data_IF_338837220153
#
_entry.id   IF_338837220153
#
_cell.length_a   1.000
_cell.length_b   1.000
_cell.length_c   1.000
_cell.angle_alpha   90.00
_cell.angle_beta   90.00
_cell.angle_gamma   90.00
#
_symmetry.space_group_name_H-M   'P 1'
#
loop_
_entity.id
_entity.type
_entity.pdbx_description
1 polymer ?
#
# COMPACT_ATOMS: atom_id res chain seq x y z
N UNK A 1 -19.65 24.77 -37.88
CA UNK A 1 -18.48 24.71 -37.87
C UNK A 1 -18.46 25.47 -36.31
N UNK A 2 -18.35 24.99 -34.97
CA UNK A 2 -17.98 25.31 -33.97
C UNK A 2 -16.76 24.85 -33.40
N UNK A 3 -15.24 25.77 -33.57
CA UNK A 3 -14.30 25.57 -33.23
C UNK A 3 -13.91 25.68 -31.28
N UNK A 4 -14.30 24.51 -31.17
CA UNK A 4 -13.85 24.90 -29.72
C UNK A 4 -12.16 25.45 -29.54
N UNK A 5 -12.35 26.45 -28.42
CA UNK A 5 -11.16 27.65 -28.03
C UNK A 5 -10.55 26.75 -27.40
N UNK A 6 -9.52 26.22 -26.79
CA UNK A 6 -8.14 25.83 -25.79
C UNK A 6 -7.92 26.75 -25.34
N UNK A 7 -8.00 26.75 -23.73
CA UNK A 7 -7.48 27.41 -23.08
C UNK A 7 -5.88 27.64 -23.17
N UNK A 8 -5.66 28.86 -23.57
CA UNK A 8 -4.40 29.42 -23.89
C UNK A 8 -3.62 29.64 -22.83
N UNK A 9 -2.57 29.27 -22.34
CA UNK A 9 -2.12 28.93 -20.90
C UNK A 9 -0.55 30.14 -21.34
N UNK A 10 -1.28 31.39 -21.29
CA UNK A 10 0.19 32.11 -22.20
C UNK A 10 1.44 32.22 -21.33
N UNK A 11 1.37 32.25 -20.19
CA UNK A 11 3.03 31.73 -19.63
C UNK A 11 3.45 31.15 -18.11
N UNK A 12 4.42 31.25 -17.79
CA UNK A 12 4.59 30.74 -16.75
C UNK A 12 4.27 31.39 -15.45
N UNK A 13 3.93 32.50 -15.41
CA UNK A 13 4.10 33.10 -14.37
C UNK A 13 2.26 33.53 -14.06
N UNK A 14 1.70 33.19 -15.07
CA UNK A 14 -0.01 32.89 -15.01
C UNK A 14 -0.71 31.63 -14.52
N UNK A 15 0.11 30.40 -14.65
CA UNK A 15 0.10 29.35 -13.89
C UNK A 15 0.39 28.98 -12.72
N UNK A 16 1.67 30.26 -12.24
CA UNK A 16 2.33 30.02 -11.31
C UNK A 16 1.16 31.23 -9.94
N UNK A 17 0.51 31.85 -10.77
CA UNK A 17 -0.89 32.74 -9.37
C UNK A 17 -2.02 31.63 -9.42
N UNK A 18 -2.49 30.95 -10.67
CA UNK A 18 -3.28 30.26 -10.35
C UNK A 18 -3.32 29.04 -9.34
N UNK A 19 -1.60 28.62 -9.48
CA UNK A 19 -1.57 27.76 -8.48
C UNK A 19 -1.53 28.04 -6.84
N UNK A 20 -0.95 29.50 -6.71
CA UNK A 20 -1.21 30.01 -5.65
C UNK A 20 -2.52 30.52 -5.33
N UNK A 21 -3.10 30.70 -5.89
CA UNK A 21 -4.72 31.59 -5.90
C UNK A 21 -5.34 29.62 -5.38
N UNK A 22 -5.16 28.50 -5.64
CA UNK A 22 -5.62 27.45 -5.49
C UNK A 22 -5.25 26.89 -3.71
N UNK A 23 -4.15 27.59 -3.82
CA UNK A 23 -3.19 27.20 -2.37
C UNK A 23 -3.82 27.88 -1.37
N UNK A 24 -3.99 29.23 -1.60
CA UNK A 24 -4.78 30.23 -0.66
C UNK A 24 -6.28 29.67 -0.21
N UNK A 25 -7.24 29.33 -1.37
CA UNK A 25 -8.14 28.85 -1.43
C UNK A 25 -7.75 27.59 -0.54
N UNK A 26 -7.26 26.51 -0.27
CA UNK A 26 -7.11 25.42 -0.19
C UNK A 26 -7.20 25.22 1.80
N UNK A 27 -6.14 26.63 1.31
CA UNK A 27 -5.50 26.81 3.11
C UNK A 27 -6.97 27.68 3.77
N UNK A 28 -7.93 28.30 3.71
CA UNK A 28 -8.90 28.91 3.69
C UNK A 28 -10.21 27.80 4.34
N UNK A 29 -9.99 26.68 3.66
CA UNK A 29 -10.97 25.26 3.72
C UNK A 29 -10.44 24.71 4.97
N UNK A 30 -8.99 25.02 5.53
CA UNK A 30 -8.57 23.75 6.86
C UNK A 30 -8.80 25.02 7.75
N UNK A 31 -8.90 26.42 7.79
CA UNK A 31 -9.07 26.81 9.04
C UNK A 31 -10.78 26.67 9.51
N UNK A 32 -11.84 26.09 8.91
CA UNK A 32 -13.12 26.04 9.96
C UNK A 32 -13.59 24.44 9.74
N UNK A 33 -12.32 23.98 9.99
CA UNK A 33 -12.61 22.75 10.87
C UNK A 33 -11.59 22.49 12.55
N UNK A 34 -12.32 23.34 13.20
CA UNK A 34 -12.39 23.70 14.34
C UNK A 34 -12.60 22.35 15.42
N UNK A 35 -12.18 21.41 15.20
CA UNK A 35 -12.69 19.98 16.33
C UNK A 35 -12.78 20.46 17.61
N UNK A 36 -13.77 20.36 18.46
CA UNK A 36 -14.49 20.80 19.26
C UNK A 36 -14.02 20.47 20.82
N UNK A 37 -13.83 21.23 21.35
CA UNK A 37 -12.88 21.07 22.78
C UNK A 37 -13.21 19.90 23.60
N UNK A 38 -12.76 19.42 24.58
CA UNK A 38 -13.54 18.75 25.61
C UNK A 38 -14.70 19.25 26.38
N UNK A 39 -14.50 20.84 26.62
CA UNK A 39 -15.20 21.42 27.00
C UNK A 39 -16.92 21.79 26.60
N UNK A 40 -16.91 21.82 25.10
CA UNK A 40 -17.73 21.94 24.24
C UNK A 40 -18.65 20.78 23.93
N UNK A 41 -18.50 19.64 24.20
CA UNK A 41 -19.04 18.13 24.15
C UNK A 41 -19.67 18.39 25.59
N UNK A 42 -19.43 18.70 26.52
CA UNK A 42 -19.95 18.87 28.15
C UNK A 42 -21.48 19.41 28.17
N UNK A 43 -21.40 20.74 26.80
CA UNK A 43 -22.78 21.16 26.75
C UNK A 43 -24.26 20.75 25.88
N UNK A 44 -23.36 19.77 25.52
CA UNK A 44 -24.40 19.11 24.15
C UNK A 44 -25.49 17.99 25.32
N UNK A 45 -25.40 17.91 26.30
CA UNK A 45 -26.36 17.14 26.91
C UNK A 45 -26.36 15.58 26.47
N UNK A 46 -25.33 14.95 26.71
CA UNK A 46 -25.07 13.52 26.44
C UNK A 46 -25.12 13.09 27.49
N UNK A 47 -25.25 11.64 28.18
CA UNK A 47 -25.31 11.30 29.01
C UNK A 47 -23.95 10.47 29.49
N UNK A 48 -23.11 10.86 30.40
CA UNK A 48 -22.14 10.17 30.57
C UNK A 48 -21.88 8.99 30.46
N UNK A 49 -20.63 8.66 30.07
CA UNK A 49 -20.49 7.32 29.77
C UNK A 49 -20.60 6.26 31.21
N UNK A 50 -21.07 4.90 30.73
CA UNK A 50 -21.23 4.01 31.69
C UNK A 50 -20.01 3.46 32.33
N UNK A 51 -19.29 4.08 33.56
CA UNK A 51 -18.20 3.31 34.32
C UNK A 51 -18.71 2.57 35.05
N UNK A 52 -18.53 0.79 34.04
CA UNK A 52 -18.43 -0.06 35.15
C UNK A 52 -17.67 -0.30 36.00
N UNK A 53 -18.10 0.10 37.67
CA UNK A 53 -17.25 -0.10 38.73
C UNK A 53 -17.18 -1.75 38.88
N UNK A 54 -15.55 -1.97 38.62
CA UNK A 54 -15.11 -3.34 39.02
C UNK A 54 -15.39 -3.61 40.20
N UNK A 55 -16.12 -4.69 40.84
CA UNK A 55 -16.25 -5.00 42.12
C UNK A 55 -14.72 -5.32 42.64
N UNK A 56 -14.51 -4.60 43.69
CA UNK A 56 -13.50 -4.83 44.69
C UNK A 56 -13.39 -5.95 45.71
N UNK A 57 -12.86 -6.95 45.07
CA UNK A 57 -12.65 -8.36 45.90
C UNK A 57 -11.99 -9.08 44.77
N UNK A 58 -10.85 -9.59 44.73
CA UNK A 58 -9.81 -11.14 44.02
C UNK A 58 -9.64 -11.68 45.49
N UNK A 59 -10.60 -12.63 45.75
CA UNK A 59 -9.87 -13.65 46.56
C UNK A 59 -8.53 -13.80 46.39
N UNK A 60 -7.86 -14.17 47.42
CA UNK A 60 -6.59 -14.86 46.85
C UNK A 60 -6.39 -16.54 46.90
N UNK A 61 -6.39 -16.59 45.64
CA UNK A 61 -6.18 -18.35 45.14
C UNK A 61 -4.60 -18.66 45.68
N UNK A 62 -4.37 -19.77 46.85
CA UNK A 62 -3.31 -20.07 46.95
C UNK A 62 -2.40 -21.08 46.06
N UNK A 63 -1.45 -20.83 45.77
CA UNK A 63 -0.58 -20.99 44.39
C UNK A 63 -0.68 -22.53 44.84
N UNK A 64 -1.61 -23.49 44.49
CA UNK A 64 -1.38 -24.86 44.02
C UNK A 64 -0.84 -24.90 42.75
N UNK A 65 0.64 -26.71 42.85
CA UNK A 65 1.74 -26.79 42.18
C UNK A 65 0.62 -26.95 40.74
N UNK A 66 1.40 -26.01 39.49
CA UNK A 66 0.87 -26.77 38.21
C UNK A 66 1.34 -27.81 37.53
N UNK A 67 0.31 -28.91 37.50
CA UNK A 67 0.05 -30.11 36.85
C UNK A 67 1.00 -29.98 35.34
N UNK A 68 1.57 -30.15 34.68
CA UNK A 68 1.86 -30.03 32.94
C UNK A 68 0.46 -30.58 32.52
N UNK A 69 -0.32 -29.45 32.11
CA UNK A 69 -2.09 -29.45 31.07
C UNK A 69 -0.98 -29.86 30.09
N UNK A 70 -0.77 -30.91 28.67
CA UNK A 70 -0.20 -30.90 27.75
C UNK A 70 -1.21 -30.04 26.62
N UNK A 71 -1.28 -28.70 27.15
CA UNK A 71 -1.02 -27.68 26.05
C UNK A 71 0.40 -27.35 25.34
N UNK A 72 0.57 -28.33 24.18
CA UNK A 72 1.27 -27.70 23.26
C UNK A 72 0.72 -26.10 23.00
N UNK A 73 1.58 -25.26 23.31
CA UNK A 73 1.58 -23.70 22.78
C UNK A 73 2.07 -23.88 21.52
N UNK A 74 1.57 -23.71 20.42
CA UNK A 74 2.05 -23.91 19.29
C UNK A 74 3.31 -22.98 19.74
N UNK A 75 4.38 -22.89 18.95
CA UNK A 75 5.38 -21.68 18.70
C UNK A 75 5.08 -20.45 18.27
N UNK A 76 4.92 -19.62 18.65
CA UNK A 76 5.04 -18.17 17.70
C UNK A 76 6.00 -18.24 16.68
N UNK A 77 5.34 -17.63 15.92
CA UNK A 77 6.51 -17.30 15.11
C UNK A 77 8.05 -16.41 15.11
N UNK A 78 7.84 -15.76 15.92
CA UNK A 78 9.01 -14.84 16.90
C UNK A 78 9.81 -16.23 17.84
N UNK A 79 9.35 -17.46 18.31
CA UNK A 79 9.94 -18.42 18.72
C UNK A 79 10.48 -18.98 17.66
N UNK A 80 9.93 -19.11 16.83
CA UNK A 80 10.39 -19.97 15.76
C UNK A 80 11.66 -19.27 15.14
N UNK A 81 11.49 -18.04 14.94
CA UNK A 81 12.67 -17.30 14.21
C UNK A 81 13.33 -17.15 15.29
N UNK A 82 13.55 -17.39 16.68
CA UNK A 82 14.73 -17.11 17.33
C UNK A 82 15.61 -18.25 17.24
N UNK A 83 14.47 -19.48 17.11
CA UNK A 83 15.48 -20.75 17.17
C UNK A 83 16.30 -21.47 15.51
N UNK A 84 15.55 -20.74 14.79
CA UNK A 84 16.05 -20.46 12.96
C UNK A 84 16.07 -18.86 12.87
N UNK A 85 17.26 -18.12 13.03
CA UNK A 85 17.30 -16.48 12.38
C UNK A 85 16.93 -16.28 11.03
N UNK A 86 17.42 -17.86 10.52
CA UNK A 86 17.56 -16.96 9.13
C UNK A 86 17.08 -17.91 7.98
N UNK A 87 15.78 -18.44 8.88
CA UNK A 87 14.88 -19.49 8.16
C UNK A 87 13.89 -18.35 6.78
N UNK A 88 14.46 -18.29 5.40
CA UNK A 88 13.66 -17.33 4.87
C UNK A 88 11.99 -17.42 4.88
N UNK A 89 11.75 -18.54 4.90
CA UNK A 89 10.36 -18.66 4.84
C UNK A 89 9.64 -18.21 5.71
N UNK A 90 10.16 -18.28 7.20
CA UNK A 90 9.61 -17.50 8.51
C UNK A 90 9.93 -15.47 8.23
N UNK A 91 11.30 -16.18 8.07
CA UNK A 91 11.30 -14.30 7.62
C UNK A 91 9.95 -13.91 6.95
N UNK A 92 9.70 -14.01 5.87
CA UNK A 92 8.89 -13.50 4.01
C UNK A 92 7.78 -13.58 4.94
N UNK A 93 7.22 -14.74 5.53
CA UNK A 93 5.41 -14.50 6.92
C UNK A 93 5.31 -13.24 7.43
N UNK A 94 6.23 -13.26 8.23
CA UNK A 94 7.10 -12.81 9.34
C UNK A 94 6.57 -10.84 9.04
N UNK A 95 7.75 -11.05 7.61
CA UNK A 95 7.64 -9.73 6.45
C UNK A 95 5.85 -9.45 6.19
N UNK A 96 5.41 -10.16 6.26
CA UNK A 96 4.06 -10.14 5.43
C UNK A 96 2.82 -9.78 5.93
N UNK A 97 3.05 -10.39 7.33
CA UNK A 97 2.21 -9.80 8.62
C UNK A 97 2.12 -8.32 8.93
N UNK A 98 3.92 -8.39 8.87
CA UNK A 98 4.03 -6.69 9.24
C UNK A 98 3.58 -5.68 8.26
N UNK A 99 3.75 -5.82 7.23
CA UNK A 99 3.22 -5.51 5.85
C UNK A 99 1.82 -4.90 6.04
N UNK A 100 1.19 -6.13 6.13
CA UNK A 100 -0.50 -5.67 6.63
C UNK A 100 -0.34 -4.83 7.59
N UNK A 101 0.19 -4.90 8.79
CA UNK A 101 -0.04 -4.01 10.16
C UNK A 101 0.44 -3.05 9.66
N UNK A 102 0.61 -2.08 8.71
CA UNK A 102 1.85 -0.96 8.24
C UNK A 102 2.95 -0.94 8.92
N UNK A 103 3.78 -1.62 9.45
CA UNK A 103 4.94 -1.71 10.32
C UNK A 103 5.95 -2.07 8.85
N UNK A 104 6.09 -1.14 7.45
CA UNK A 104 6.55 -1.22 6.77
C UNK A 104 8.28 -1.19 7.03
N UNK A 105 8.89 -0.62 7.64
CA UNK A 105 10.41 -0.22 8.22
C UNK A 105 10.91 -2.00 8.98
N UNK A 106 9.86 -2.64 9.39
CA UNK A 106 9.73 -3.83 10.08
C UNK A 106 10.12 -5.15 9.13
N UNK A 107 8.99 -4.83 8.39
CA UNK A 107 8.70 -5.84 7.27
C UNK A 107 9.71 -5.66 5.70
N UNK A 108 10.24 -4.22 5.74
CA UNK A 108 11.56 -4.41 5.47
C UNK A 108 13.32 -5.15 5.83
N UNK A 109 13.36 -4.73 6.91
CA UNK A 109 14.32 -5.60 7.50
C UNK A 109 14.07 -7.19 7.49
N UNK A 110 12.84 -7.06 7.58
CA UNK A 110 13.13 -9.02 6.96
C UNK A 110 13.29 -9.33 6.24
N UNK A 111 12.31 -8.78 4.83
CA UNK A 111 12.49 -9.09 3.47
C UNK A 111 14.38 -9.41 3.32
N UNK A 112 14.60 -7.72 3.64
CA UNK A 112 16.04 -7.90 3.02
C UNK A 112 16.89 -8.78 3.91
N UNK A 113 16.59 -9.23 5.24
CA UNK A 113 17.88 -10.39 5.66
C UNK A 113 16.95 -11.88 4.64
N UNK A 114 15.91 -11.86 4.44
CA UNK A 114 15.62 -13.20 3.58
C UNK A 114 16.22 -12.59 2.09
N UNK A 115 16.71 -12.11 1.79
CA UNK A 115 16.92 -11.91 0.49
C UNK A 115 18.57 -12.16 0.38
N UNK A 116 19.20 -12.01 1.52
CA UNK A 116 20.77 -12.11 2.53
C UNK A 116 21.20 -13.86 2.04
N UNK A 117 19.52 -14.42 2.57
CA UNK A 117 20.06 -15.96 2.55
C UNK A 117 20.16 -16.45 0.94
N UNK A 118 19.16 -15.58 0.86
CA UNK A 118 18.19 -16.48 -0.57
C UNK A 118 17.66 -15.07 -1.55
N UNK A 119 18.70 -15.08 -2.29
CA UNK A 119 18.51 -13.58 -3.27
C UNK A 119 18.16 -13.53 -4.22
N UNK A 120 17.23 -14.90 -5.23
CA UNK A 120 16.01 -14.84 -6.04
C UNK A 120 14.87 -15.22 -5.30
N UNK A 121 14.72 -15.17 -4.20
CA UNK A 121 13.57 -15.45 -3.33
C UNK A 121 12.54 -14.51 -4.31
N UNK A 122 11.79 -14.64 -4.85
CA UNK A 122 10.73 -14.30 -5.37
C UNK A 122 9.74 -13.40 -4.90
N UNK A 123 8.98 -14.37 -3.57
CA UNK A 123 7.68 -13.22 -3.02
C UNK A 123 8.81 -12.27 -1.92
N UNK A 124 9.70 -12.72 -1.57
CA UNK A 124 10.73 -11.83 -0.47
C UNK A 124 10.82 -10.77 -1.67
N UNK A 125 11.72 -10.71 -2.55
CA UNK A 125 11.60 -9.23 -3.84
C UNK A 125 10.34 -8.70 -3.87
N UNK A 126 9.53 -9.16 -4.48
CA UNK A 126 8.07 -8.80 -4.79
C UNK A 126 8.04 -7.87 -3.29
N UNK A 127 7.86 -8.72 -2.16
CA UNK A 127 7.06 -8.55 -0.85
C UNK A 127 8.57 -7.18 -0.28
N UNK A 128 9.28 -6.71 -1.23
CA UNK A 128 10.51 -5.39 -0.42
C UNK A 128 10.01 -4.70 -1.08
N UNK A 129 9.85 -4.66 -2.95
CA UNK A 129 9.08 -3.70 -3.66
C UNK A 129 8.20 -3.26 -3.10
N UNK A 130 7.30 -4.13 -3.12
CA UNK A 130 5.66 -3.12 -2.47
C UNK A 130 5.64 -2.65 -1.17
N UNK A 131 6.63 -2.97 -0.26
CA UNK A 131 7.41 -1.87 1.28
C UNK A 131 7.59 -0.58 0.63
N UNK A 132 8.61 -0.80 0.34
CA UNK A 132 9.40 0.32 -0.59
C UNK A 132 8.42 1.12 -1.11
N UNK A 133 7.48 0.66 -1.91
CA UNK A 133 6.70 1.64 -2.50
C UNK A 133 5.66 2.31 -1.59
N UNK A 134 5.02 1.43 -0.91
CA UNK A 134 4.40 2.35 0.43
C UNK A 134 4.31 2.99 1.33
N UNK A 135 6.14 3.02 1.18
CA UNK A 135 7.23 3.76 1.81
C UNK A 135 7.47 5.24 1.10
N UNK A 136 7.15 5.27 -0.33
CA UNK A 136 7.42 6.15 -1.03
C UNK A 136 8.61 6.37 -1.57
N UNK A 137 9.32 4.99 -1.47
CA UNK A 137 10.72 4.86 -2.27
C UNK A 137 10.72 3.78 -3.56
N UNK A 138 9.86 4.77 -4.10
CA UNK A 138 9.40 4.31 -5.39
C UNK A 138 11.02 4.08 -6.76
N UNK A 139 11.80 5.06 -6.57
CA UNK A 139 13.30 4.41 -6.90
C UNK A 139 13.78 3.40 -6.40
N UNK A 140 13.72 2.65 -5.16
CA UNK A 140 14.56 1.73 -4.51
C UNK A 140 13.57 0.72 -4.94
N UNK A 141 12.25 0.60 -5.01
CA UNK A 141 11.44 -0.07 -5.32
C UNK A 141 11.56 -0.97 -6.87
N UNK A 142 11.80 0.18 -7.80
CA UNK A 142 11.70 -0.65 -9.17
C UNK A 142 12.61 -2.17 -9.36
N UNK A 143 14.02 -2.25 -8.79
CA UNK A 143 15.08 -2.80 -9.08
C UNK A 143 14.76 -4.12 -8.35
N UNK A 144 13.98 -4.24 -7.16
CA UNK A 144 13.68 -5.71 -6.64
C UNK A 144 12.15 -5.79 -7.22
N UNK A 145 11.76 -5.10 -8.10
CA UNK A 145 10.09 -5.24 -8.75
C UNK A 145 10.50 -6.11 -10.10
N UNK A 146 11.72 -5.41 -10.92
CA UNK A 146 12.57 -6.05 -11.76
C UNK A 146 12.36 -7.62 -11.71
N UNK A 147 13.80 -7.54 -11.23
CA UNK A 147 14.09 -8.93 -10.60
C UNK A 147 13.35 -9.97 -9.89
N UNK A 148 12.03 -10.10 -9.40
CA UNK A 148 10.63 -10.61 -8.85
C UNK A 148 10.06 -10.73 -10.33
N UNK A 149 10.14 -10.09 -11.08
CA UNK A 149 9.09 -9.96 -12.69
C UNK A 149 10.46 -11.36 -13.76
N UNK A 150 11.52 -11.28 -13.51
CA UNK A 150 12.69 -12.14 -14.14
C UNK A 150 12.61 -13.88 -13.53
N UNK A 151 12.55 -13.72 -11.80
CA UNK A 151 12.40 -14.74 -11.26
C UNK A 151 11.15 -15.64 -11.32
N UNK A 152 10.04 -14.59 -11.32
CA UNK A 152 8.74 -15.45 -11.36
C UNK A 152 7.58 -14.52 -12.93
N UNK A 153 8.34 -14.77 -14.02
CA UNK A 153 7.42 -13.94 -15.05
C UNK A 153 6.21 -14.01 -15.05
N UNK A 154 5.32 -15.42 -14.54
CA UNK A 154 4.01 -15.80 -14.68
C UNK A 154 2.91 -14.74 -13.37
N UNK A 155 4.00 -14.17 -12.64
CA UNK A 155 3.28 -13.81 -11.72
C UNK A 155 2.54 -12.14 -11.98
N UNK A 156 1.46 -12.36 -12.32
CA UNK A 156 0.71 -10.73 -12.82
C UNK A 156 0.91 -9.95 -11.41
N UNK A 157 0.95 -10.24 -10.34
CA UNK A 157 1.12 -9.13 -9.37
C UNK A 157 2.45 -8.39 -9.11
N UNK A 158 3.62 -9.30 -9.48
CA UNK A 158 4.58 -8.62 -9.28
C UNK A 158 5.18 -7.36 -11.28
N UNK A 159 4.44 -7.29 -12.02
CA UNK A 159 4.15 -6.91 -12.85
C UNK A 159 3.80 -6.02 -13.09
N UNK A 160 2.28 -5.83 -11.87
CA UNK A 160 1.41 -4.54 -11.30
C UNK A 160 2.25 -3.53 -10.78
N UNK A 161 2.37 -4.36 -9.77
CA UNK A 161 3.55 -3.60 -8.57
C UNK A 161 5.27 -2.75 -9.45
N UNK A 162 5.76 -3.29 -10.38
CA UNK A 162 6.55 -2.81 -11.03
C UNK A 162 5.86 -1.46 -11.94
N UNK A 163 5.11 -1.78 -13.23
CA UNK A 163 4.29 -0.75 -13.24
C UNK A 163 3.90 -0.01 -12.65
N UNK A 164 3.30 0.07 -10.90
CA UNK A 164 3.21 1.58 -10.33
C UNK A 164 4.59 2.25 -10.04
N UNK A 165 5.09 1.11 -9.55
CA UNK A 165 6.37 2.12 -9.54
C UNK A 165 7.45 2.62 -10.59
N UNK A 166 7.64 2.29 -11.67
CA UNK A 166 7.85 2.86 -12.82
C UNK A 166 6.75 4.42 -13.31
N UNK A 167 5.31 4.06 -12.97
CA UNK A 167 4.88 5.10 -13.62
C UNK A 167 5.16 6.26 -12.41
N UNK A 168 5.21 5.86 -11.00
CA UNK A 168 6.44 6.62 -9.97
C UNK A 168 7.06 7.64 -10.45
N UNK A 169 8.08 6.53 -11.11
CA UNK A 169 9.09 7.63 -11.07
C UNK A 169 9.72 8.32 -12.67
N UNK A 170 8.13 8.38 -13.37
CA UNK A 170 8.24 8.67 -14.73
C UNK A 170 8.92 8.12 -15.93
N UNK A 171 8.99 6.54 -15.48
CA UNK A 171 9.23 5.82 -16.82
C UNK A 171 7.85 5.18 -17.44
N UNK A 172 7.18 5.96 -18.13
CA UNK A 172 5.65 5.98 -18.44
C UNK A 172 5.52 4.59 -19.90
N UNK A 173 6.59 4.33 -20.21
CA UNK A 173 6.81 3.23 -21.56
C UNK A 173 7.40 2.19 -20.51
N UNK A 174 8.32 2.10 -19.41
CA UNK A 174 8.47 0.89 -18.93
C UNK A 174 7.17 0.38 -18.00
N UNK A 175 6.53 1.32 -17.16
CA UNK A 175 5.26 1.49 -16.93
C UNK A 175 3.99 0.93 -17.70
N UNK A 176 4.20 1.14 -19.00
CA UNK A 176 2.80 0.63 -19.99
C UNK A 176 3.44 -1.33 -20.35
N UNK A 177 4.71 -1.14 -20.33
CA UNK A 177 4.87 -2.81 -20.97
C UNK A 177 4.36 -3.41 -19.71
N UNK A 178 4.90 -2.96 -18.57
CA UNK A 178 4.53 -3.65 -17.19
C UNK A 178 2.85 -3.57 -16.69
N UNK A 179 2.52 -3.16 -17.14
CA UNK A 179 0.80 -3.23 -16.58
C UNK A 179 0.43 -4.10 -17.90
N UNK A 180 1.06 -4.11 -19.48
CA UNK A 180 0.07 -4.52 -20.41
C UNK A 180 0.22 -6.25 -20.11
N UNK A 181 1.62 -6.83 -19.36
CA UNK A 181 2.01 -7.94 -18.92
C UNK A 181 1.39 -8.32 -17.75
N UNK A 182 1.24 -7.78 -17.11
CA UNK A 182 0.25 -7.82 -16.00
C UNK A 182 -1.29 -8.01 -16.48
N UNK A 183 -1.86 -7.75 -17.59
CA UNK A 183 -3.38 -7.76 -18.20
C UNK A 183 -3.13 -8.88 -18.93
N UNK A 184 -2.11 -9.26 -19.37
CA UNK A 184 -2.00 -10.02 -20.15
C UNK A 184 -2.19 -11.85 -19.86
N UNK A 185 -1.71 -11.71 -18.19
CA UNK A 185 -1.72 -12.46 -17.72
C UNK A 185 -2.93 -12.80 -16.63
N UNK A 186 -3.66 -11.92 -16.15
CA UNK A 186 -4.64 -11.50 -15.67
C UNK A 186 -5.68 -10.57 -16.21
N UNK A 187 -6.86 -10.77 -17.42
CA UNK A 187 -7.18 -10.10 -18.34
C UNK A 187 -8.02 -9.27 -16.88
N UNK A 188 -8.89 -10.09 -16.12
CA UNK A 188 -9.96 -8.81 -15.59
C UNK A 188 -9.32 -8.65 -14.46
N UNK A 189 -7.34 -8.14 -13.96
CA UNK A 189 -7.38 -7.69 -12.99
C UNK A 189 -7.56 -5.83 -13.26
N UNK A 190 -8.24 -5.64 -12.37
CA UNK A 190 -8.83 -4.10 -12.46
C UNK A 190 -7.95 -3.32 -12.19
N UNK A 191 -7.22 -3.08 -11.57
CA UNK A 191 -6.33 -2.78 -11.05
C UNK A 191 -5.23 -2.68 -12.26
N UNK A 192 -4.80 -3.18 -12.88
CA UNK A 192 -4.00 -3.40 -13.72
C UNK A 192 -4.29 -2.61 -14.83
N UNK A 193 -5.76 -3.32 -15.48
CA UNK A 193 -6.07 -2.47 -16.28
C UNK A 193 -6.32 -0.67 -16.44
N UNK A 194 -6.68 -0.26 -14.88
CA UNK A 194 -6.57 1.10 -14.38
C UNK A 194 -5.56 1.80 -14.37
N UNK A 195 -4.42 1.13 -13.50
CA UNK A 195 -3.02 1.79 -13.90
C UNK A 195 -2.72 1.73 -15.22
N UNK A 196 -2.66 0.78 -16.36
CA UNK A 196 -2.83 1.24 -17.67
C UNK A 196 -3.18 1.88 -18.53
N UNK A 197 -4.73 2.19 -18.07
CA UNK A 197 -5.54 3.48 -18.57
C UNK A 197 -4.52 4.89 -18.20
N UNK A 198 -4.05 5.11 -17.09
CA UNK A 198 -3.80 6.21 -16.38
C UNK A 198 -2.50 6.57 -17.34
N UNK A 199 -1.43 5.26 -17.57
CA UNK A 199 -0.39 5.37 -18.12
C UNK A 199 -0.56 5.82 -19.42
N UNK A 200 -1.28 5.42 -20.03
CA UNK A 200 -1.65 5.94 -21.47
C UNK A 200 -2.25 7.16 -21.46
N UNK A 201 -2.93 7.72 -20.76
CA UNK A 201 -3.45 9.21 -20.92
C UNK A 201 -2.51 10.13 -20.50
N UNK A 202 -1.15 9.60 -20.11
CA UNK A 202 0.16 10.32 -19.56
C UNK A 202 0.95 10.25 -20.78
N UNK A 203 0.60 9.20 -21.67
CA UNK A 203 1.69 9.01 -23.08
C UNK A 203 0.83 9.70 -24.18
N UNK A 204 -0.41 10.23 -24.20
CA UNK A 204 -1.19 11.27 -24.73
C UNK A 204 -1.62 9.84 -26.04
N UNK A 205 -1.81 8.76 -25.12
CA UNK A 205 -3.08 7.60 -26.12
C UNK A 205 -4.20 8.08 -25.49
N UNK A 206 -5.22 8.70 -25.50
CA UNK A 206 -6.49 8.99 -24.96
C UNK A 206 -7.66 7.83 -25.51
N UNK A 207 -7.80 7.25 -26.66
CA UNK A 207 -8.55 6.91 -26.70
C UNK A 207 -8.17 5.16 -26.62
N UNK A 208 -7.33 4.65 -26.39
CA UNK A 208 -6.68 3.41 -25.76
C UNK A 208 -6.82 3.04 -24.25
N UNK A 209 -6.43 4.44 -23.67
CA UNK A 209 -6.87 4.76 -22.01
C UNK A 209 -8.50 4.59 -21.64
N UNK A 210 -9.45 4.92 -23.02
CA UNK A 210 -10.88 5.05 -22.47
C UNK A 210 -11.41 3.78 -22.41
N UNK A 211 -10.29 2.79 -23.53
CA UNK A 211 -10.62 1.16 -23.44
C UNK A 211 -10.27 1.00 -22.55
N UNK A 212 -9.37 0.61 -21.70
CA UNK A 212 -8.89 0.41 -20.82
C UNK A 212 -9.73 0.44 -19.45
N UNK A 213 -10.09 1.65 -19.07
CA UNK A 213 -10.48 2.21 -18.02
C UNK A 213 -12.20 1.55 -18.13
N UNK A 214 -13.10 1.44 -19.57
CA UNK A 214 -13.98 0.56 -20.05
C UNK A 214 -14.08 -0.95 -19.58
N UNK A 215 -12.43 -1.80 -19.51
CA UNK A 215 -12.31 -2.76 -19.76
C UNK A 215 -12.66 -3.17 -17.76
N UNK A 216 -11.86 -2.01 -17.21
CA UNK A 216 -11.90 -2.37 -15.56
C UNK A 216 -12.91 -1.99 -14.96
N UNK A 217 -14.03 -1.25 -15.60
CA UNK A 217 -15.16 -1.17 -15.15
C UNK A 217 -15.89 -2.40 -15.32
N UNK A 218 -15.83 -2.71 -16.49
CA UNK A 218 -16.70 -4.21 -16.74
C UNK A 218 -16.04 -5.74 -15.83
N UNK A 219 -14.59 -5.38 -16.11
CA UNK A 219 -14.41 -6.38 -15.23
C UNK A 219 -14.49 -6.23 -12.95
N UNK A 220 -14.75 -5.31 -12.85
CA UNK A 220 -15.24 -5.29 -11.50
C UNK A 220 -16.50 -5.04 -11.23
N UNK A 221 -17.92 -5.15 -12.08
CA UNK A 221 -19.04 -4.88 -12.04
C UNK A 221 -19.19 -6.50 -11.84
N UNK A 222 -18.64 -7.30 -12.00
CA UNK A 222 -19.41 -9.05 -11.81
C UNK A 222 -19.33 -9.32 -10.89
#
# INVERSE_FOLDING_TARGET
MIRKREPRWQSAAERARVAAELIEEAESLTETSTIASPADVARAGLPPPITAQLPAHVPSVPAEASTPDGSTVEPTLDDALAADPDNVALLVERARLLARARHYRAAQRDYERALRVDPIHGEALRGLGVVLSRRGLWSEAVPHLRRATEVDPGRAAAWFYLGEALNHVDDLEGARAAYERAVELEPRNTRALYGLGIVLDRLNRPDDATRMYRRSREAGGG
#
